data_IF_855973048678
#
_entry.id   IF_855973048678
#
_cell.length_a   1.000
_cell.length_b   1.000
_cell.length_c   1.000
_cell.angle_alpha   90.00
_cell.angle_beta   90.00
_cell.angle_gamma   90.00
#
_symmetry.space_group_name_H-M   'P 1'
#
loop_
_entity.id
_entity.type
_entity.pdbx_description
1 polymer ?
#
# COMPACT_ATOMS: atom_id res chain seq x y z
N UNK A 1 -10.80 10.69 7.32
CA UNK A 1 -9.20 10.33 6.91
C UNK A 1 -9.82 10.22 4.96
N UNK A 2 -9.04 10.93 4.23
CA UNK A 2 -9.98 10.76 3.23
C UNK A 2 -8.04 10.67 2.20
N UNK A 3 -8.23 9.17 1.21
CA UNK A 3 -7.08 9.14 1.06
C UNK A 3 -7.18 10.02 -0.89
N UNK A 4 -5.59 9.98 -1.26
CA UNK A 4 -5.49 10.81 -2.08
C UNK A 4 -5.72 9.60 -3.39
N UNK A 5 -4.79 8.78 -3.90
CA UNK A 5 -4.49 7.67 -4.84
C UNK A 5 -4.37 6.56 -3.74
N UNK A 6 -5.43 5.34 -4.91
CA UNK A 6 -5.12 4.39 -4.49
C UNK A 6 -4.47 3.26 -5.77
N UNK A 7 -3.68 2.64 -5.28
CA UNK A 7 -2.80 2.32 -6.24
C UNK A 7 -2.44 0.59 -6.06
N UNK A 8 -3.04 -0.25 -7.47
CA UNK A 8 -3.10 -1.51 -6.97
C UNK A 8 -2.31 -2.40 -7.58
N UNK A 9 -1.74 -3.02 -7.23
CA UNK A 9 -0.24 -3.78 -8.33
C UNK A 9 -0.21 -5.47 -7.35
N UNK A 10 -0.53 -6.36 -8.62
CA UNK A 10 -0.62 -8.35 -7.78
C UNK A 10 -1.00 -8.31 -6.34
N UNK A 11 -2.29 -7.57 -6.08
CA UNK A 11 -3.26 -8.15 -5.08
C UNK A 11 -2.59 -7.28 -4.13
N UNK A 12 -1.88 -6.20 -4.31
CA UNK A 12 -1.60 -5.24 -2.84
C UNK A 12 -2.55 -3.79 -3.62
N UNK A 13 -3.10 -2.78 -2.56
CA UNK A 13 -3.15 -2.06 -2.74
C UNK A 13 -2.52 -1.29 -1.30
N UNK A 14 -2.01 0.10 -2.53
CA UNK A 14 -1.40 0.74 -1.08
C UNK A 14 -2.54 2.53 -1.47
N UNK A 15 -2.66 2.84 -0.07
CA UNK A 15 -3.39 4.32 -0.18
C UNK A 15 -2.76 5.56 0.71
N UNK A 16 -2.09 6.53 -0.42
CA UNK A 16 -1.40 7.44 0.31
C UNK A 16 -2.94 8.38 0.72
N UNK A 17 -2.57 8.32 2.46
CA UNK A 17 -3.70 9.13 3.50
C UNK A 17 -3.54 10.81 2.90
N UNK A 18 -4.34 11.67 2.77
CA UNK A 18 -4.52 13.07 2.71
C UNK A 18 -4.77 13.93 3.55
N UNK A 19 -4.32 14.65 4.41
CA UNK A 19 -5.30 15.37 5.12
C UNK A 19 -4.05 16.39 5.93
N UNK A 20 -4.59 17.47 6.78
CA UNK A 20 -3.22 18.24 7.84
C UNK A 20 -2.80 17.60 9.14
N UNK A 21 -3.51 16.16 9.12
CA UNK A 21 -2.81 15.07 10.55
C UNK A 21 -2.51 13.96 9.78
N UNK A 22 -2.22 13.89 8.46
CA UNK A 22 -1.56 12.56 8.24
C UNK A 22 0.11 12.91 7.93
N UNK A 23 0.21 11.42 8.38
CA UNK A 23 1.93 11.07 9.03
C UNK A 23 2.44 10.40 7.45
N UNK A 24 3.56 10.21 7.57
CA UNK A 24 4.18 10.09 5.91
C UNK A 24 4.13 8.52 4.85
N UNK A 25 3.09 8.11 6.06
CA UNK A 25 3.13 6.27 6.09
C UNK A 25 1.52 6.21 4.75
N UNK A 26 1.95 5.15 4.03
CA UNK A 26 1.54 4.78 3.17
C UNK A 26 0.61 2.79 4.08
N UNK A 27 -1.28 3.34 3.80
CA UNK A 27 -2.18 2.08 4.11
C UNK A 27 -1.54 1.05 2.92
N UNK A 28 -1.22 -0.05 3.34
CA UNK A 28 -1.12 -1.46 2.71
C UNK A 28 -2.39 -2.03 3.21
N UNK A 29 -2.84 -2.47 1.79
CA UNK A 29 -4.00 -3.62 1.93
C UNK A 29 -3.82 -5.01 0.84
N UNK A 30 -3.99 -6.11 1.28
CA UNK A 30 -3.38 -7.10 0.95
C UNK A 30 -4.69 -8.16 0.14
N UNK A 31 -4.71 -8.50 -0.55
CA UNK A 31 -6.41 -9.13 -1.19
C UNK A 31 -6.07 -10.37 -0.88
N UNK A 32 -6.50 -11.17 -0.50
CA UNK A 32 -7.35 -12.57 -0.25
C UNK A 32 -8.00 -12.88 -0.71
N UNK A 33 -7.97 -14.36 -1.65
CA UNK A 33 -9.12 -14.58 -2.14
C UNK A 33 -10.29 -15.48 -1.52
N UNK A 34 -11.51 -14.91 -1.88
CA UNK A 34 -12.67 -15.72 -0.75
C UNK A 34 -13.25 -14.59 0.08
N UNK A 35 -12.05 -13.59 0.91
CA UNK A 35 -12.39 -12.60 1.64
C UNK A 35 -12.06 -11.60 1.42
N UNK A 36 -11.66 -10.77 0.05
CA UNK A 36 -11.59 -9.64 -0.40
C UNK A 36 -10.06 -8.74 0.21
N UNK A 37 -10.38 -7.60 0.39
CA UNK A 37 -8.91 -6.77 0.78
C UNK A 37 -8.70 -6.83 1.88
N UNK A 38 -7.83 -6.69 3.14
CA UNK A 38 -7.84 -6.49 4.35
C UNK A 38 -6.42 -5.70 4.76
N UNK A 39 -6.76 -4.85 5.41
CA UNK A 39 -5.36 -4.14 5.97
C UNK A 39 -4.64 -4.64 6.32
N UNK A 40 -3.27 -4.60 6.05
CA UNK A 40 -1.94 -5.39 5.99
C UNK A 40 -1.20 -4.59 7.01
N UNK A 41 -1.11 -2.94 7.46
CA UNK A 41 -0.03 -1.91 8.42
C UNK A 41 -0.23 -0.83 7.43
N UNK A 42 0.19 0.05 8.04
CA UNK A 42 0.76 1.28 7.65
C UNK A 42 2.35 1.58 7.76
N UNK A 43 3.10 2.34 7.21
CA UNK A 43 4.12 2.69 6.93
C UNK A 43 4.64 3.62 5.52
N UNK A 44 5.95 4.15 6.04
CA UNK A 44 6.75 4.87 5.00
C UNK A 44 7.71 4.48 4.21
N UNK A 45 7.81 3.24 3.91
CA UNK A 45 8.91 2.30 3.04
C UNK A 45 8.89 0.66 3.02
N UNK A 46 8.41 0.65 2.86
CA UNK A 46 7.77 -0.72 2.18
C UNK A 46 8.77 -1.24 1.14
N UNK A 47 9.59 -2.85 1.13
CA UNK A 47 10.62 -2.97 0.12
C UNK A 47 9.37 -4.04 -0.76
N UNK A 48 9.77 -3.63 -2.63
CA UNK A 48 8.62 -4.37 -3.22
C UNK A 48 8.92 -6.12 -3.20
N UNK A 49 10.18 -5.97 -2.46
CA UNK A 49 10.41 -7.70 -2.62
C UNK A 49 10.23 -8.35 -1.46
N UNK A 50 9.61 -7.41 -0.49
CA UNK A 50 8.88 -8.15 0.92
C UNK A 50 7.64 -8.41 0.86
N UNK A 51 6.89 -7.30 -0.39
CA UNK A 51 5.61 -7.58 -0.64
C UNK A 51 5.36 -8.52 -1.52
N UNK A 52 7.05 -9.79 -2.72
CA UNK A 52 6.95 -9.93 -3.39
C UNK A 52 6.29 -9.37 -4.81
N UNK A 53 6.29 -7.93 -4.66
CA UNK A 53 5.43 -7.47 -6.02
C UNK A 53 7.23 -7.56 -7.02
N UNK A 54 6.61 -8.25 -8.14
CA UNK A 54 7.80 -8.07 -9.39
C UNK A 54 7.46 -6.79 -10.25
N UNK A 55 6.43 -6.01 -10.28
CA UNK A 55 5.82 -4.96 -10.45
C UNK A 55 5.98 -3.85 -9.48
N UNK A 56 7.05 -2.36 -10.81
CA UNK A 56 7.49 -1.15 -9.55
C UNK A 56 5.87 -0.15 -9.19
N UNK A 57 5.81 -0.41 -7.82
CA UNK A 57 4.62 -0.28 -7.02
C UNK A 57 4.72 1.30 -6.40
N UNK A 58 4.01 2.38 -6.28
CA UNK A 58 4.50 3.60 -6.19
C UNK A 58 4.16 3.67 -4.67
N UNK A 59 3.51 2.81 -3.75
CA UNK A 59 3.37 2.87 -2.79
C UNK A 59 4.94 1.95 -1.68
N UNK A 60 6.06 1.05 -2.44
CA UNK A 60 6.80 1.04 -2.09
C UNK A 60 8.42 1.21 -2.96
N UNK A 61 9.58 0.96 -1.92
CA UNK A 61 10.58 1.07 -3.13
C UNK A 61 11.09 -0.20 -3.55
N UNK A 62 11.47 -0.37 -4.71
CA UNK A 62 12.56 -1.13 -4.97
C UNK A 62 14.14 -0.67 -4.94
N UNK A 63 14.71 -1.66 -3.65
CA UNK A 63 16.55 -1.60 -3.57
C UNK A 63 17.33 -2.16 -4.35
#
# INVERSE_FOLDING_TARGET
MTFGSVECVQGWAGAVPQGPKTGDGVYLFHHTAGTGWKYYGEGSGYDCTDLGLTEPAPFCVSG
#
